data_IF_695346230638
#
_entry.id   IF_695346230638
#
_cell.length_a   1.000
_cell.length_b   1.000
_cell.length_c   1.000
_cell.angle_alpha   90.00
_cell.angle_beta   90.00
_cell.angle_gamma   90.00
#
_symmetry.space_group_name_H-M   'P 1'
#
loop_
_entity.id
_entity.type
_entity.pdbx_description
1 polymer ?
#
# COMPACT_ATOMS: atom_id res chain seq x y z
N UNK A 1 -23.43 17.85 -11.44
CA UNK A 1 -22.09 16.88 -10.68
C UNK A 1 -20.62 17.27 -11.15
N UNK A 2 -20.31 17.62 -9.27
CA UNK A 2 -18.95 18.42 -9.43
C UNK A 2 -18.05 17.72 -9.27
N UNK A 3 -17.02 17.35 -10.33
CA UNK A 3 -15.83 16.93 -10.44
C UNK A 3 -14.39 16.74 -10.84
N UNK A 4 -13.70 16.40 -10.19
CA UNK A 4 -11.97 17.34 -10.29
C UNK A 4 -11.28 15.84 -10.80
N UNK A 5 -10.01 16.31 -11.37
CA UNK A 5 -9.41 15.64 -12.05
C UNK A 5 -7.92 15.94 -11.80
N UNK A 6 -7.13 14.80 -11.07
CA UNK A 6 -5.96 14.99 -11.04
C UNK A 6 -5.10 14.25 -11.99
N UNK A 7 -3.60 14.07 -12.43
CA UNK A 7 -2.81 13.38 -13.09
C UNK A 7 -1.41 13.80 -12.43
N UNK A 8 -0.74 12.52 -12.72
CA UNK A 8 0.45 12.54 -12.30
C UNK A 8 1.46 11.84 -12.90
N UNK A 9 3.32 11.77 -13.44
CA UNK A 9 4.22 10.60 -13.98
C UNK A 9 5.37 11.12 -13.11
N UNK A 10 5.31 10.11 -12.65
CA UNK A 10 7.07 9.51 -12.24
C UNK A 10 8.08 8.44 -13.09
N UNK A 11 9.13 9.20 -12.71
CA UNK A 11 9.56 7.82 -13.32
C UNK A 11 10.22 7.16 -12.38
N UNK A 12 10.37 5.74 -12.57
CA UNK A 12 10.59 4.39 -12.24
C UNK A 12 11.97 4.66 -11.53
N UNK A 13 13.03 4.63 -12.77
CA UNK A 13 14.05 5.29 -12.17
C UNK A 13 14.76 5.79 -10.58
N UNK A 14 13.49 6.91 -10.91
CA UNK A 14 13.49 7.86 -9.47
C UNK A 14 13.43 7.32 -8.48
N UNK A 15 11.91 6.22 -8.28
CA UNK A 15 11.96 5.84 -7.44
C UNK A 15 12.89 4.63 -6.80
N UNK A 16 13.16 3.56 -7.89
CA UNK A 16 14.42 3.05 -7.43
C UNK A 16 15.73 3.74 -7.03
N UNK A 17 15.97 4.37 -7.27
CA UNK A 17 17.65 5.48 -6.70
C UNK A 17 16.94 5.75 -4.90
N UNK A 18 15.52 6.26 -5.04
CA UNK A 18 15.40 6.57 -3.34
C UNK A 18 15.06 5.29 -2.45
N UNK A 19 14.32 3.63 -3.01
CA UNK A 19 14.05 2.60 -2.65
C UNK A 19 16.06 2.43 -2.12
N UNK A 20 16.88 2.75 -3.20
CA UNK A 20 18.73 1.77 -3.19
C UNK A 20 19.24 2.37 -1.61
N UNK A 21 18.85 4.03 -1.39
CA UNK A 21 19.21 4.68 -1.21
C UNK A 21 18.96 4.89 0.38
N UNK A 22 17.65 4.47 0.61
CA UNK A 22 17.09 5.08 2.01
C UNK A 22 16.17 3.40 2.89
N UNK A 23 15.97 2.60 1.85
CA UNK A 23 15.44 1.01 1.95
C UNK A 23 13.72 1.28 2.07
N UNK A 24 13.50 0.53 3.38
CA UNK A 24 12.51 0.28 3.76
C UNK A 24 12.03 1.76 4.69
N UNK A 25 12.45 2.33 4.69
CA UNK A 25 11.92 3.72 5.56
C UNK A 25 11.43 4.75 4.58
N UNK A 26 12.05 5.13 3.04
CA UNK A 26 11.62 5.16 1.91
C UNK A 26 10.25 5.31 1.67
N UNK A 27 9.86 3.66 1.50
CA UNK A 27 8.46 3.04 1.31
C UNK A 27 7.88 3.29 2.58
N UNK A 28 8.00 3.26 3.70
CA UNK A 28 7.26 3.61 4.95
C UNK A 28 7.07 5.23 5.06
N UNK A 29 7.62 6.24 4.23
CA UNK A 29 7.31 7.56 4.32
C UNK A 29 5.60 7.79 3.45
N UNK A 30 5.48 6.71 2.21
CA UNK A 30 4.10 6.62 1.35
C UNK A 30 3.42 6.12 1.40
N UNK A 31 3.50 4.73 1.70
CA UNK A 31 3.26 3.99 1.63
C UNK A 31 2.49 3.53 3.02
N UNK A 32 1.23 2.86 3.27
CA UNK A 32 0.51 2.19 4.14
C UNK A 32 1.54 0.51 4.75
N UNK A 33 1.59 -0.24 5.61
CA UNK A 33 2.13 -1.19 5.38
C UNK A 33 1.38 -2.39 4.30
N UNK A 34 -0.16 -2.21 4.51
CA UNK A 34 -0.69 -2.93 3.41
C UNK A 34 -0.26 -2.84 1.74
N UNK A 35 0.43 -1.40 1.60
CA UNK A 35 0.11 -1.32 0.10
C UNK A 35 1.60 -1.80 0.30
N UNK A 36 2.65 -1.41 0.92
CA UNK A 36 4.29 -2.08 0.63
C UNK A 36 4.25 -3.28 0.07
N UNK A 37 3.10 -4.04 1.02
CA UNK A 37 3.06 -5.54 1.02
C UNK A 37 2.24 -5.97 -0.45
N UNK A 38 1.12 -5.06 -0.80
CA UNK A 38 0.90 -5.18 -2.24
C UNK A 38 1.83 -4.81 -3.58
N UNK A 39 2.66 -4.28 -3.11
CA UNK A 39 3.67 -3.72 -4.37
C UNK A 39 4.98 -5.02 -3.35
N UNK A 40 4.85 -5.93 -3.23
CA UNK A 40 5.83 -7.33 -3.29
C UNK A 40 5.14 -7.69 -4.39
N UNK A 41 6.62 -8.29 -5.17
CA UNK A 41 6.57 -9.24 -6.42
C UNK A 41 5.55 -10.76 -6.27
N UNK A 42 5.82 -11.19 -4.85
CA UNK A 42 5.50 -12.72 -4.73
C UNK A 42 5.16 -12.47 -3.14
N UNK A 43 4.03 -12.57 -2.53
CA UNK A 43 3.84 -11.85 -1.32
C UNK A 43 3.97 -13.29 -0.59
N UNK A 44 3.83 -13.91 -1.31
CA UNK A 44 3.96 -15.89 -0.39
C UNK A 44 5.74 -16.19 -0.40
N UNK A 45 6.24 -16.01 -1.40
CA UNK A 45 7.72 -15.83 -1.69
C UNK A 45 8.73 -14.92 -0.16
N UNK A 46 7.57 -13.70 0.21
CA UNK A 46 8.25 -12.90 1.02
C UNK A 46 7.93 -13.47 2.66
N UNK A 47 6.80 -13.94 2.72
CA UNK A 47 5.61 -14.84 3.93
C UNK A 47 6.96 -15.84 3.81
N UNK A 48 7.36 -16.96 3.01
CA UNK A 48 7.83 -18.03 3.00
C UNK A 48 9.20 -17.34 3.55
N UNK A 49 10.39 -16.87 3.26
CA UNK A 49 11.06 -16.23 3.67
C UNK A 49 10.93 -15.67 5.39
N UNK A 50 9.96 -15.18 5.59
CA UNK A 50 10.25 -14.97 6.90
C UNK A 50 9.59 -15.89 8.11
N UNK A 51 9.29 -16.80 7.27
CA UNK A 51 8.75 -18.01 8.13
C UNK A 51 9.96 -18.55 8.08
N UNK A 52 11.10 -19.35 7.01
CA UNK A 52 12.37 -19.71 7.20
C UNK A 52 12.88 -19.24 8.34
N UNK A 53 13.11 -17.90 8.28
CA UNK A 53 13.92 -17.23 9.26
C UNK A 53 13.70 -17.38 10.58
N UNK A 54 12.45 -17.28 11.20
CA UNK A 54 11.85 -18.06 12.16
C UNK A 54 12.40 -19.49 12.54
N UNK A 55 12.23 -20.08 11.37
CA UNK A 55 12.34 -21.61 11.91
C UNK A 55 13.78 -22.10 11.90
N UNK A 56 15.24 -21.06 11.60
CA UNK A 56 15.94 -21.16 12.08
C UNK A 56 16.57 -21.18 13.54
N UNK A 57 15.65 -20.30 14.15
CA UNK A 57 15.55 -19.92 15.54
C UNK A 57 14.91 -20.77 16.66
N UNK A 58 13.80 -21.46 16.02
CA UNK A 58 13.04 -22.40 16.82
C UNK A 58 13.79 -23.84 16.76
N UNK A 59 13.58 -24.90 17.57
CA UNK A 59 14.06 -26.10 17.31
C UNK A 59 12.83 -27.26 16.27
N UNK A 60 13.98 -27.65 14.93
CA UNK A 60 12.98 -28.33 14.01
C UNK A 60 11.92 -29.15 14.14
N UNK A 61 11.53 -29.92 15.15
CA UNK A 61 10.74 -30.62 15.80
C UNK A 61 9.57 -30.41 16.05
N UNK A 62 8.99 -28.81 15.89
CA UNK A 62 7.66 -28.40 16.80
C UNK A 62 7.00 -28.12 15.22
N UNK A 63 7.60 -27.59 13.92
CA UNK A 63 7.59 -26.69 12.49
C UNK A 63 6.75 -27.81 11.88
N UNK A 64 6.87 -29.17 11.42
CA UNK A 64 6.34 -29.62 10.45
C UNK A 64 5.13 -30.57 11.41
N UNK A 65 4.60 -29.95 12.26
CA UNK A 65 2.82 -30.25 12.68
C UNK A 65 2.36 -29.36 12.30
N UNK A 66 2.80 -28.34 12.44
CA UNK A 66 1.78 -26.82 12.02
C UNK A 66 2.01 -26.13 10.56
N UNK A 67 2.68 -27.17 9.95
CA UNK A 67 2.73 -26.44 8.41
C UNK A 67 1.00 -26.94 7.12
N UNK A 68 0.33 -26.39 7.79
CA UNK A 68 -1.02 -26.63 7.40
C UNK A 68 -2.10 -25.62 7.71
N UNK A 69 -2.03 -25.04 8.96
CA UNK A 69 -2.71 -23.86 9.13
C UNK A 69 -2.26 -22.73 10.13
N UNK A 70 -1.33 -22.11 10.16
CA UNK A 70 -1.16 -20.66 10.52
C UNK A 70 -1.78 -19.66 9.50
N UNK A 71 -3.45 -20.02 9.54
CA UNK A 71 -3.83 -18.94 8.55
C UNK A 71 -3.14 -17.95 8.07
N UNK A 72 -2.58 -17.54 6.37
CA UNK A 72 -2.60 -16.48 5.99
C UNK A 72 -3.42 -15.14 7.04
N UNK A 73 -4.99 -15.12 7.01
CA UNK A 73 -5.25 -14.11 7.36
C UNK A 73 -4.93 -13.78 8.97
N UNK A 74 -4.36 -14.51 9.72
CA UNK A 74 -3.88 -13.73 10.73
C UNK A 74 -2.39 -13.32 11.29
N UNK A 75 -1.79 -12.83 10.01
CA UNK A 75 -0.64 -12.47 10.00
C UNK A 75 -0.57 -11.21 8.94
N UNK A 76 -1.91 -11.45 7.84
CA UNK A 76 -1.28 -9.84 7.28
C UNK A 76 -3.24 -9.93 6.97
N UNK A 77 -3.17 -8.82 7.92
CA UNK A 77 -4.71 -8.31 7.30
C UNK A 77 -4.52 -6.93 6.52
N UNK A 78 -4.86 -7.63 5.26
CA UNK A 78 -4.74 -6.46 4.23
C UNK A 78 -5.66 -5.61 3.78
N UNK A 79 -5.93 -4.45 3.75
CA UNK A 79 -6.85 -3.52 3.42
C UNK A 79 -7.75 -4.52 2.63
N UNK A 80 -8.69 -5.45 2.94
CA UNK A 80 -9.72 -6.35 1.97
C UNK A 80 -10.74 -5.25 2.17
N UNK A 81 -11.38 -5.24 1.00
CA UNK A 81 -12.39 -4.87 0.12
C UNK A 81 -13.78 -5.10 1.87
N UNK A 82 -13.89 -5.57 2.20
CA UNK A 82 -14.24 -6.04 3.58
C UNK A 82 -14.00 -4.71 4.87
N UNK A 83 -12.69 -4.41 4.84
CA UNK A 83 -12.33 -3.35 5.91
C UNK A 83 -12.47 -2.04 5.54
N UNK A 84 -12.84 -1.64 3.85
CA UNK A 84 -13.09 -0.32 3.73
C UNK A 84 -14.60 0.00 3.38
N UNK A 85 -14.79 0.71 3.91
CA UNK A 85 -16.92 0.89 3.80
C UNK A 85 -16.55 1.59 2.07
N UNK A 86 -16.91 0.53 1.82
CA UNK A 86 -16.93 0.20 -0.07
C UNK A 86 -17.90 1.01 -0.60
N UNK A 87 -19.18 1.55 0.09
CA UNK A 87 -19.83 2.67 -0.66
C UNK A 87 -19.68 3.64 -0.90
N UNK A 88 -19.03 4.06 0.38
CA UNK A 88 -17.82 5.59 0.31
C UNK A 88 -16.53 5.50 0.10
N UNK A 89 -15.61 4.19 -0.25
CA UNK A 89 -14.38 4.32 -0.30
C UNK A 89 -13.01 5.08 0.74
N UNK A 90 -14.50 4.95 2.00
CA UNK A 90 -13.49 5.40 2.92
C UNK A 90 -12.87 4.12 4.14
N UNK A 91 -11.50 4.64 4.96
CA UNK A 91 -10.85 3.70 5.95
C UNK A 91 -10.76 4.49 7.34
N UNK A 92 -10.94 3.88 8.42
CA UNK A 92 -11.18 4.69 9.55
C UNK A 92 -9.75 4.66 10.08
N UNK A 93 -9.52 5.28 11.65
CA UNK A 93 -8.46 5.36 12.13
C UNK A 93 -7.97 3.69 12.91
N UNK A 94 -9.28 3.34 13.26
CA UNK A 94 -9.19 1.79 13.72
C UNK A 94 -8.68 0.74 12.72
N UNK A 95 -8.86 0.91 11.18
CA UNK A 95 -8.37 0.37 9.83
C UNK A 95 -6.72 0.43 9.69
N UNK A 96 -6.83 1.83 10.27
CA UNK A 96 -4.93 2.49 9.71
C UNK A 96 -4.31 1.23 11.04
N UNK A 97 -4.71 1.59 12.25
CA UNK A 97 -4.18 0.76 13.31
C UNK A 97 -4.07 -0.37 12.89
N UNK A 98 -5.20 -0.87 12.52
CA UNK A 98 -5.29 -2.81 12.47
C UNK A 98 -4.04 -3.15 11.50
N UNK A 99 -4.08 -2.31 10.11
CA UNK A 99 -3.18 -2.45 9.41
C UNK A 99 -1.46 -2.25 9.85
N UNK A 100 -1.17 -1.43 10.80
CA UNK A 100 0.31 -1.63 11.04
C UNK A 100 0.27 -2.91 12.25
N UNK A 101 -0.91 -2.97 13.48
CA UNK A 101 -0.23 -3.89 14.27
C UNK A 101 -0.20 -5.60 13.73
N UNK A 102 -1.15 -5.82 12.74
CA UNK A 102 -0.70 -7.26 12.28
C UNK A 102 0.32 -7.72 11.88
N UNK A 103 1.50 -6.22 11.21
CA UNK A 103 2.27 -6.63 10.74
C UNK A 103 3.79 -6.18 10.87
N UNK A 104 3.93 -6.25 12.08
CA UNK A 104 4.72 -5.40 13.19
C UNK A 104 6.46 -6.33 12.58
N UNK A 105 6.01 -7.96 13.21
CA UNK A 105 7.10 -8.79 13.11
C UNK A 105 7.24 -9.35 11.46
N UNK A 106 6.71 -9.17 10.58
CA UNK A 106 7.25 -9.38 9.16
C UNK A 106 7.66 -7.46 8.63
N UNK A 107 7.74 -6.57 9.39
CA UNK A 107 8.33 -5.51 8.73
C UNK A 107 9.77 -5.47 9.42
N UNK A 108 9.66 -5.75 10.85
CA UNK A 108 10.67 -6.25 11.74
C UNK A 108 11.66 -6.85 10.58
N UNK A 109 11.34 -8.04 10.28
CA UNK A 109 11.94 -9.00 9.00
C UNK A 109 12.54 -7.97 8.16
N UNK A 110 11.79 -6.97 7.65
CA UNK A 110 12.21 -6.19 6.04
C UNK A 110 12.92 -5.06 6.74
N UNK A 111 12.74 -4.97 7.93
CA UNK A 111 13.91 -4.05 8.15
C UNK A 111 15.42 -4.41 8.25
N UNK A 112 15.36 -5.73 8.85
CA UNK A 112 16.83 -6.16 8.80
C UNK A 112 17.42 -6.93 7.51
N UNK A 113 16.45 -7.23 6.78
CA UNK A 113 16.83 -7.99 5.61
C UNK A 113 16.20 -7.30 4.43
N UNK A 114 16.05 -5.85 4.45
CA UNK A 114 15.51 -5.22 3.21
C UNK A 114 16.05 -5.25 1.69
N UNK A 115 15.61 -5.82 0.78
CA UNK A 115 15.96 -5.95 -0.40
C UNK A 115 15.18 -5.45 -1.68
N UNK A 116 15.43 -4.49 -2.25
CA UNK A 116 14.74 -3.78 -3.55
C UNK A 116 13.88 -4.96 -4.24
N UNK A 117 14.74 -6.10 -4.80
CA UNK A 117 14.66 -7.36 -5.27
C UNK A 117 13.04 -7.86 -4.87
N UNK A 118 12.70 -7.96 -3.49
CA UNK A 118 11.07 -7.75 -3.12
C UNK A 118 10.36 -7.25 -3.48
N UNK A 119 10.31 -6.13 -4.37
CA UNK A 119 9.43 -4.95 -4.57
C UNK A 119 9.33 -5.08 -6.12
N UNK A 120 8.08 -4.86 -6.81
CA UNK A 120 8.06 -4.44 -8.35
C UNK A 120 8.18 -3.13 -8.24
N UNK A 121 9.34 -2.48 -8.60
CA UNK A 121 9.34 -1.29 -8.73
C UNK A 121 8.63 -0.32 -9.44
N UNK A 122 7.76 -0.69 -10.58
CA UNK A 122 6.98 0.10 -11.25
C UNK A 122 5.31 0.18 -10.54
N UNK A 123 5.17 -0.64 -9.64
CA UNK A 123 4.29 -0.69 -8.70
C UNK A 123 4.19 0.39 -7.89
N UNK A 124 5.65 0.67 -7.30
CA UNK A 124 5.74 1.76 -6.12
C UNK A 124 5.84 3.28 -6.76
N UNK A 125 5.98 3.22 -8.18
CA UNK A 125 5.83 4.49 -8.61
C UNK A 125 4.31 4.84 -9.28
N UNK A 126 3.65 3.36 -9.37
CA UNK A 126 2.48 3.84 -9.65
C UNK A 126 1.51 4.56 -8.47
N UNK A 127 1.87 4.00 -7.41
CA UNK A 127 1.70 4.23 -5.68
C UNK A 127 2.07 5.63 -5.73
N UNK A 128 3.25 5.82 -6.03
CA UNK A 128 3.22 7.17 -5.50
C UNK A 128 2.89 8.17 -6.71
N UNK A 129 2.58 8.11 -7.86
CA UNK A 129 2.13 8.61 -8.87
C UNK A 129 0.68 8.57 -8.59
N UNK A 130 -0.32 8.00 -8.16
CA UNK A 130 -1.71 7.71 -7.83
C UNK A 130 -1.74 9.30 -6.85
N UNK A 131 -1.01 8.70 -5.37
CA UNK A 131 -1.25 9.62 -4.35
C UNK A 131 -0.88 10.91 -4.37
N UNK A 132 -0.26 11.33 -5.41
CA UNK A 132 0.49 12.59 -6.12
C UNK A 132 -1.24 12.87 -6.99
N UNK A 133 -1.51 12.41 -7.79
CA UNK A 133 -2.58 12.75 -8.55
C UNK A 133 -4.10 12.89 -8.10
N UNK A 134 -4.27 11.83 -6.60
CA UNK A 134 -5.15 12.40 -5.56
C UNK A 134 -4.75 13.61 -4.99
N UNK A 135 -3.85 14.24 -4.60
CA UNK A 135 -3.88 15.67 -4.17
C UNK A 135 -3.98 16.35 -4.63
N UNK A 136 -3.87 16.77 -6.06
CA UNK A 136 -4.10 17.52 -7.25
C UNK A 136 -5.60 17.16 -7.58
N UNK A 137 -6.22 16.22 -6.95
CA UNK A 137 -7.54 16.12 -7.70
C UNK A 137 -8.85 17.09 -6.44
N UNK A 138 -7.62 16.67 -5.36
CA UNK A 138 -8.45 17.59 -3.95
C UNK A 138 -7.80 19.12 -3.92
N UNK A 139 -7.01 19.52 -5.16
CA UNK A 139 -6.57 20.90 -5.11
C UNK A 139 -5.79 21.96 -3.78
N UNK A 140 -5.16 20.63 -3.77
CA UNK A 140 -3.93 20.52 -2.26
C UNK A 140 -2.42 19.53 -2.64
N UNK A 141 -2.00 20.27 -2.23
CA UNK A 141 -0.45 19.82 -2.13
C UNK A 141 -0.38 18.01 -1.36
N UNK A 142 0.69 17.65 -1.09
CA UNK A 142 0.92 16.42 -0.22
C UNK A 142 1.55 16.82 1.15
N UNK A 143 1.24 17.11 2.60
CA UNK A 143 1.45 18.00 3.36
C UNK A 143 0.43 17.87 4.54
N UNK A 144 0.22 18.93 5.20
CA UNK A 144 -0.77 18.97 6.80
C UNK A 144 -2.06 18.68 6.25
N UNK A 145 -2.51 19.07 5.24
CA UNK A 145 -3.82 18.65 4.94
C UNK A 145 -4.30 17.55 4.23
N UNK A 146 -3.65 17.09 3.61
CA UNK A 146 -3.70 15.66 2.69
C UNK A 146 -1.73 15.05 2.87
N UNK A 147 -2.35 14.36 3.78
CA UNK A 147 -0.61 12.80 3.51
C UNK A 147 -0.98 12.32 3.10
N UNK A 148 0.50 11.38 2.92
CA UNK A 148 0.44 10.05 1.69
C UNK A 148 -0.54 8.89 2.69
N UNK A 149 -0.44 8.79 3.89
CA UNK A 149 -1.01 8.27 4.90
C UNK A 149 -2.64 8.34 5.09
N UNK A 150 -3.39 9.39 4.32
CA UNK A 150 -4.56 9.75 4.55
C UNK A 150 -5.02 8.77 3.43
N UNK A 151 -4.25 8.11 2.44
CA UNK A 151 -4.71 7.67 1.43
C UNK A 151 -4.25 6.11 1.19
N UNK A 152 -4.81 5.15 1.20
CA UNK A 152 -4.76 3.78 0.89
C UNK A 152 -4.91 3.23 -0.48
N UNK A 153 -4.15 2.87 -1.21
CA UNK A 153 -4.17 2.13 -2.38
C UNK A 153 -4.72 0.67 -1.75
N UNK A 154 -5.92 -0.17 -2.50
CA UNK A 154 -6.26 -1.43 -2.08
C UNK A 154 -6.68 -2.08 -3.68
N UNK A 155 -6.54 -3.42 -4.31
CA UNK A 155 -7.16 -3.97 -5.21
C UNK A 155 -8.69 -4.95 -4.76
N UNK A 156 -9.03 -5.37 -5.79
CA UNK A 156 -10.16 -6.01 -5.72
C UNK A 156 -9.93 -7.27 -5.85
N UNK A 157 -10.80 -8.40 -6.50
CA UNK A 157 -10.74 -9.93 -6.72
C UNK A 157 -10.18 -9.85 -7.95
N UNK A 158 -10.42 -9.05 -9.14
CA UNK A 158 -9.90 -8.84 -10.27
C UNK A 158 -8.83 -8.13 -10.53
N UNK A 159 -7.97 -7.52 -9.29
CA UNK A 159 -6.65 -6.95 -9.41
C UNK A 159 -7.07 -5.32 -9.70
N UNK A 160 -7.86 -4.95 -9.91
CA UNK A 160 -8.15 -3.90 -10.30
C UNK A 160 -8.20 -2.15 -9.19
N UNK A 161 -7.25 -1.67 -9.66
CA UNK A 161 -7.11 -0.69 -7.88
C UNK A 161 -7.89 0.21 -7.66
N UNK A 162 -8.38 0.73 -6.10
CA UNK A 162 -8.78 1.70 -5.95
C UNK A 162 -8.31 1.88 -4.75
N UNK A 163 -8.59 3.52 -4.37
CA UNK A 163 -8.08 4.49 -3.58
C UNK A 163 -9.35 4.84 -2.37
N UNK A 164 -9.37 4.42 -0.92
CA UNK A 164 -9.77 4.68 0.18
C UNK A 164 -9.02 5.84 0.33
N UNK A 165 -9.85 6.74 1.09
CA UNK A 165 -9.35 7.87 2.00
C UNK A 165 -9.63 8.14 2.90
N UNK A 166 -8.90 8.96 4.05
CA UNK A 166 -8.95 8.67 5.46
C UNK A 166 -10.39 9.71 6.14
N UNK A 167 -11.28 8.73 6.68
CA UNK A 167 -12.24 9.91 7.36
C UNK A 167 -12.45 10.81 7.89
N UNK A 168 -11.58 11.33 8.09
CA UNK A 168 -10.97 12.21 8.28
C UNK A 168 -11.52 13.67 7.50
N UNK A 169 -11.04 13.18 6.31
CA UNK A 169 -11.20 13.96 4.80
C UNK A 169 -12.66 14.51 4.94
N UNK A 170 -13.45 13.27 4.90
CA UNK A 170 -14.82 13.81 4.87
C UNK A 170 -15.63 15.06 5.52
N UNK A 171 -14.99 15.58 6.64
CA UNK A 171 -14.62 16.53 7.24
C UNK A 171 -14.82 18.12 6.31
N UNK A 172 -13.51 17.88 5.91
CA UNK A 172 -13.21 19.27 4.63
C UNK A 172 -13.83 18.96 3.43
N UNK A 173 -14.23 17.73 3.10
CA UNK A 173 -14.62 17.79 1.53
C UNK A 173 -15.67 16.81 1.70
N UNK A 174 -16.56 16.66 1.01
CA UNK A 174 -18.14 16.03 0.46
C UNK A 174 -18.08 15.21 -0.33
N UNK A 175 -16.56 14.24 0.00
CA UNK A 175 -16.14 13.35 -1.08
C UNK A 175 -17.70 12.11 -1.58
N UNK A 176 -18.04 11.91 -2.54
CA UNK A 176 -18.98 11.18 -3.12
C UNK A 176 -18.09 9.80 -3.38
N UNK A 177 -17.52 9.74 -4.47
CA UNK A 177 -16.43 8.73 -4.68
C UNK A 177 -15.31 9.05 -5.48
N UNK A 178 -14.31 7.93 -5.58
CA UNK A 178 -12.81 8.37 -5.62
C UNK A 178 -13.21 7.38 -6.95
N UNK A 179 -12.13 7.57 -8.26
CA UNK A 179 -12.09 6.79 -8.96
C UNK A 179 -10.13 6.64 -9.78
N UNK A 180 -9.93 5.93 -9.81
CA UNK A 180 -8.27 6.18 -9.95
C UNK A 180 -7.76 4.77 -11.33
N UNK A 181 -7.41 5.11 -12.16
CA UNK A 181 -6.89 4.05 -12.79
C UNK A 181 -4.59 4.39 -12.93
N UNK A 182 -3.96 3.56 -12.82
CA UNK A 182 -2.52 3.28 -13.01
C UNK A 182 -2.11 2.54 -14.13
N UNK A 183 -0.89 3.27 -15.08
CA UNK A 183 -0.45 2.47 -15.72
C UNK A 183 0.95 2.71 -15.78
N UNK A 184 1.65 2.10 -16.44
CA UNK A 184 3.47 1.91 -16.76
C UNK A 184 3.95 1.69 -17.91
N UNK A 185 5.05 2.03 -18.39
CA UNK A 185 4.97 1.78 -19.91
C UNK A 185 6.71 2.71 -20.23
N UNK A 186 7.86 1.86 -20.19
CA UNK A 186 9.24 1.88 -21.03
C UNK A 186 9.45 2.95 -19.67
N UNK A 187 10.08 2.60 -18.45
CA UNK A 187 10.52 3.23 -17.24
C UNK A 187 9.25 4.51 -16.85
N UNK A 188 8.70 4.81 -16.91
CA UNK A 188 7.36 5.80 -16.16
C UNK A 188 6.22 5.56 -15.65
N UNK A 189 5.77 5.44 -14.62
CA UNK A 189 4.65 5.42 -14.43
C UNK A 189 3.55 6.33 -14.18
N UNK A 190 2.37 6.44 -14.65
CA UNK A 190 1.56 7.09 -14.60
C UNK A 190 0.32 7.50 -14.21
N UNK A 191 -0.49 8.01 -13.94
CA UNK A 191 -2.10 7.76 -12.97
C UNK A 191 -3.10 9.24 -13.05
N UNK A 192 -4.52 8.96 -13.12
CA UNK A 192 -4.76 9.90 -12.88
C UNK A 192 -6.17 9.08 -12.26
N UNK A 193 -6.64 10.27 -10.97
CA UNK A 193 -7.51 10.21 -10.08
C UNK A 193 -8.72 10.94 -10.17
N UNK A 194 -10.00 10.87 -10.51
CA UNK A 194 -11.01 11.24 -10.59
C UNK A 194 -11.75 11.44 -9.42
N UNK A 195 -12.53 12.56 -8.66
CA UNK A 195 -13.32 13.12 -7.29
C UNK A 195 -14.24 13.40 -7.55
N UNK A 196 -15.77 13.08 -6.95
CA UNK A 196 -17.17 13.44 -7.21
C UNK A 196 -17.18 13.70 -5.85
N UNK A 197 -17.74 14.95 -5.75
CA UNK A 197 -18.13 15.61 -4.66
C UNK A 197 -19.87 15.89 -4.82
#
# INVERSE_FOLDING_TARGET
>A
MNFEIGTDIVSIARIEKAVEKHGLNFLQRFLLPSEILLACKNTDYLLNLFLESKSEQENKQDIKKNQKIIQLNNIICLPTHKAINTENLLFSEKDKQRYSKCSDMLFSFLHTNFDKMYFMLPTLAGFWSIKESCSKALGVGIGESLSFHDMCIFKDSKGKPHLALHERMLKTWNLKKASISITHDNGMAFSVCVIIF
#
